data_IF_738377757526
#
_entry.id   IF_738377757526
#
_cell.length_a   1.000
_cell.length_b   1.000
_cell.length_c   1.000
_cell.angle_alpha   90.00
_cell.angle_beta   90.00
_cell.angle_gamma   90.00
#
_symmetry.space_group_name_H-M   'P 1'
#
loop_
_entity.id
_entity.type
_entity.pdbx_description
1 polymer ?
#
# COMPACT_ATOMS: atom_id res chain seq x y z
N UNK A 1 5.19 -1.38 -27.11
CA UNK A 1 5.24 -2.83 -28.26
C UNK A 1 5.55 -4.43 -27.66
N UNK A 2 5.87 -3.84 -26.44
CA UNK A 2 5.60 -5.35 -25.80
C UNK A 2 4.53 -6.35 -25.89
N UNK A 3 3.70 -5.63 -25.76
CA UNK A 3 1.75 -6.12 -25.59
C UNK A 3 1.64 -6.50 -26.98
N UNK A 4 1.86 -6.18 -28.19
CA UNK A 4 1.60 -6.38 -29.30
C UNK A 4 1.76 -7.89 -29.82
N UNK A 5 3.54 -7.83 -29.42
CA UNK A 5 4.51 -9.39 -29.47
C UNK A 5 3.81 -10.33 -28.67
N UNK A 6 3.23 -10.08 -27.24
CA UNK A 6 2.47 -11.02 -26.85
C UNK A 6 1.61 -11.58 -26.87
N UNK A 7 0.72 -10.62 -27.83
CA UNK A 7 -0.79 -11.07 -28.57
C UNK A 7 -0.13 -11.10 -29.97
N UNK A 8 0.61 -11.72 -30.80
CA UNK A 8 1.05 -12.67 -31.71
C UNK A 8 1.51 -13.82 -31.08
N UNK A 9 2.37 -13.94 -30.08
CA UNK A 9 2.57 -15.35 -29.73
C UNK A 9 1.61 -16.19 -28.95
N UNK A 10 0.33 -15.65 -29.13
CA UNK A 10 -0.41 -16.39 -28.36
C UNK A 10 -1.38 -17.21 -30.12
N UNK A 11 -1.60 -18.23 -29.74
CA UNK A 11 -2.78 -19.17 -30.61
C UNK A 11 -4.13 -18.58 -30.77
N UNK A 12 -4.60 -18.91 -31.78
CA UNK A 12 -6.00 -17.92 -32.29
C UNK A 12 -6.89 -18.46 -31.79
N UNK A 13 -7.12 -19.17 -30.81
CA UNK A 13 -7.88 -19.67 -29.76
C UNK A 13 -7.79 -18.46 -28.59
N UNK A 14 -6.64 -18.49 -28.06
CA UNK A 14 -6.69 -17.78 -27.13
C UNK A 14 -6.96 -16.34 -27.51
N UNK A 15 -6.11 -15.53 -28.59
CA UNK A 15 -6.69 -14.38 -28.95
C UNK A 15 -8.20 -14.06 -28.94
N UNK A 16 -9.27 -15.01 -29.64
CA UNK A 16 -10.34 -14.80 -29.46
C UNK A 16 -11.06 -14.88 -28.20
N UNK A 17 -10.63 -15.61 -26.91
CA UNK A 17 -10.56 -15.64 -25.65
C UNK A 17 -10.28 -14.23 -25.04
N UNK A 18 -9.40 -14.06 -25.49
CA UNK A 18 -8.88 -12.39 -25.16
C UNK A 18 -9.59 -11.09 -25.38
N UNK A 19 -10.19 -11.14 -26.41
CA UNK A 19 -11.05 -10.43 -27.03
C UNK A 19 -12.73 -10.56 -26.46
N UNK A 20 -13.03 -11.40 -26.33
CA UNK A 20 -14.38 -11.97 -25.34
C UNK A 20 -14.02 -11.65 -23.62
N UNK A 21 -12.43 -11.51 -23.10
CA UNK A 21 -12.58 -11.29 -22.06
C UNK A 21 -12.41 -9.58 -21.76
N UNK A 22 -12.14 -9.06 -22.55
CA UNK A 22 -11.56 -7.61 -23.01
C UNK A 22 -12.72 -7.03 -23.26
N UNK A 23 -13.99 -7.81 -23.63
CA UNK A 23 -15.34 -7.31 -24.09
C UNK A 23 -16.62 -6.96 -22.80
N UNK A 24 -16.25 -8.52 -21.72
CA UNK A 24 -16.42 -8.44 -20.87
C UNK A 24 -16.39 -7.04 -20.12
N UNK A 25 -17.96 -6.32 -19.62
CA UNK A 25 -17.84 -5.12 -18.83
C UNK A 25 -17.68 -5.46 -17.11
N UNK A 26 -18.03 -6.25 -16.86
CA UNK A 26 -17.86 -6.96 -15.78
C UNK A 26 -15.75 -6.52 -14.95
N UNK A 27 -15.37 -7.72 -16.34
CA UNK A 27 -13.77 -7.66 -15.76
C UNK A 27 -13.28 -6.09 -16.06
N UNK A 28 -13.92 -5.88 -17.04
CA UNK A 28 -13.23 -4.06 -17.19
C UNK A 28 -13.35 -3.36 -16.20
N UNK A 29 -14.48 -3.17 -15.31
CA UNK A 29 -15.25 -2.44 -13.96
C UNK A 29 -13.75 -2.95 -12.98
N UNK A 30 -14.17 -4.03 -12.91
CA UNK A 30 -13.17 -4.76 -11.94
C UNK A 30 -11.54 -4.26 -11.79
N UNK A 31 -11.17 -4.67 -13.25
CA UNK A 31 -9.40 -4.17 -12.79
C UNK A 31 -9.60 -2.75 -13.06
N UNK A 32 -10.15 -2.18 -13.57
CA UNK A 32 -9.76 -0.13 -13.37
C UNK A 32 -10.29 0.01 -11.44
N UNK A 33 -11.53 -0.99 -10.77
CA UNK A 33 -11.34 -0.61 -9.41
C UNK A 33 -10.08 -1.59 -8.91
N UNK A 34 -9.27 -2.36 -9.49
CA UNK A 34 -8.19 -2.85 -8.88
C UNK A 34 -7.53 -1.77 -8.91
N UNK A 35 -6.86 -1.40 -10.50
CA UNK A 35 -5.99 -0.78 -10.84
C UNK A 35 -6.07 1.09 -9.69
N UNK A 36 -7.34 1.34 -9.74
CA UNK A 36 -7.30 2.30 -8.85
C UNK A 36 -7.06 2.33 -7.28
N UNK A 37 -7.69 1.20 -7.07
CA UNK A 37 -7.31 0.86 -5.63
C UNK A 37 -5.63 0.64 -5.06
N UNK A 38 -4.89 0.37 -5.96
CA UNK A 38 -3.33 0.57 -5.92
C UNK A 38 -3.23 1.86 -6.12
N UNK A 39 -3.53 2.59 -6.72
CA UNK A 39 -3.24 4.07 -6.83
C UNK A 39 -3.48 4.70 -5.52
N UNK A 40 -4.19 4.76 -4.95
CA UNK A 40 -4.77 5.42 -3.85
C UNK A 40 -3.46 4.68 -2.39
N UNK A 41 -3.44 3.37 -2.92
CA UNK A 41 -2.61 2.86 -1.65
C UNK A 41 -1.17 3.50 -1.59
N UNK A 42 -0.79 3.89 -3.13
CA UNK A 42 0.71 4.36 -3.17
C UNK A 42 0.40 5.69 -3.30
N UNK A 43 0.05 6.21 -3.29
CA UNK A 43 -0.07 7.57 -3.43
C UNK A 43 -0.55 7.98 -1.62
N UNK A 44 -1.36 7.38 -0.86
CA UNK A 44 -1.21 7.72 0.40
C UNK A 44 0.35 7.40 1.60
N UNK A 45 1.14 6.16 0.42
CA UNK A 45 2.15 5.45 0.92
C UNK A 45 3.47 6.57 0.65
N UNK A 46 3.18 7.16 -0.51
CA UNK A 46 4.38 8.54 -0.94
C UNK A 46 3.90 9.53 0.25
N UNK A 47 2.43 9.52 0.59
CA UNK A 47 2.29 10.93 1.08
C UNK A 47 2.74 11.06 2.77
N UNK A 48 2.69 9.26 3.21
CA UNK A 48 3.13 9.71 4.52
C UNK A 48 4.33 9.54 4.46
N UNK A 49 5.44 8.78 3.88
CA UNK A 49 6.58 9.39 3.56
C UNK A 49 7.20 10.66 3.52
N UNK A 50 6.61 11.36 2.64
CA UNK A 50 6.91 13.19 2.45
C UNK A 50 6.70 13.60 3.59
N UNK A 51 5.27 13.16 4.85
CA UNK A 51 5.31 14.01 5.82
C UNK A 51 6.44 13.23 6.98
N UNK A 52 6.55 11.92 6.86
CA UNK A 52 7.57 11.91 7.82
C UNK A 52 8.96 12.66 7.10
N UNK A 53 9.14 12.44 6.28
CA UNK A 53 11.03 12.82 5.93
C UNK A 53 10.52 14.98 6.34
N UNK A 54 9.63 15.55 5.96
CA UNK A 54 9.37 16.54 6.59
C UNK A 54 9.26 17.35 8.42
N UNK A 55 8.86 15.86 8.88
CA UNK A 55 9.08 16.42 9.99
C UNK A 55 10.34 15.77 10.72
N UNK A 56 10.94 14.76 10.16
CA UNK A 56 12.25 14.68 10.59
C UNK A 56 13.30 15.74 10.10
N UNK A 57 13.18 16.49 9.10
CA UNK A 57 14.00 17.71 8.37
C UNK A 57 13.43 18.91 9.64
N UNK A 58 12.17 19.00 10.16
CA UNK A 58 12.19 20.08 11.10
C UNK A 58 12.19 19.95 12.18
N UNK A 59 12.91 18.65 12.82
CA UNK A 59 13.14 18.35 13.92
C UNK A 59 14.67 18.74 13.91
N UNK A 60 15.26 18.76 12.54
CA UNK A 60 16.83 19.18 12.87
C UNK A 60 17.27 19.98 12.01
N UNK A 61 16.30 21.07 11.82
CA UNK A 61 16.38 22.53 11.48
C UNK A 61 15.77 23.72 12.77
N UNK A 62 16.58 23.72 13.01
CA UNK A 62 16.11 24.51 14.94
C UNK A 62 15.04 26.45 14.20
N UNK A 63 14.67 26.54 12.96
CA UNK A 63 13.91 27.65 13.20
C UNK A 63 13.12 27.63 11.65
N UNK A 64 12.34 27.26 11.28
CA UNK A 64 11.58 27.12 10.09
C UNK A 64 10.06 27.06 10.00
N UNK A 65 9.86 28.50 10.68
CA UNK A 65 7.85 28.55 10.19
C UNK A 65 7.03 29.30 9.09
N UNK A 66 8.25 29.65 8.37
CA UNK A 66 7.66 30.30 6.90
C UNK A 66 7.83 29.37 5.62
N UNK A 67 8.94 28.14 5.83
CA UNK A 67 8.50 27.28 4.62
C UNK A 67 7.40 26.73 4.85
N UNK A 68 6.62 26.36 5.85
CA UNK A 68 5.84 25.29 6.04
C UNK A 68 4.24 25.98 5.40
N UNK A 69 4.16 27.17 4.47
CA UNK A 69 2.78 27.21 4.06
C UNK A 69 2.77 26.37 2.95
N UNK A 70 4.11 26.51 1.99
CA UNK A 70 3.64 26.16 0.66
C UNK A 70 3.90 24.67 0.61
N UNK A 71 4.49 23.63 1.69
CA UNK A 71 4.39 23.51 1.73
C UNK A 71 2.99 22.24 2.48
N UNK A 72 2.31 23.03 3.34
CA UNK A 72 0.92 22.61 4.05
C UNK A 72 -0.22 22.81 2.09
N UNK A 73 0.07 23.63 1.71
CA UNK A 73 -1.00 23.53 1.03
C UNK A 73 -0.74 22.43 -0.28
N UNK A 74 0.38 22.25 -0.66
CA UNK A 74 0.70 21.00 -1.13
C UNK A 74 0.69 19.64 -0.76
N UNK A 75 0.68 19.34 0.07
CA UNK A 75 -0.17 18.46 1.12
C UNK A 75 -1.46 18.78 0.63
N UNK A 76 -2.44 19.35 0.77
CA UNK A 76 -3.80 19.42 1.28
C UNK A 76 -4.05 19.29 -0.43
N UNK A 77 -3.58 19.58 -1.69
CA UNK A 77 -3.74 19.53 -2.82
C UNK A 77 -3.81 18.13 -2.72
N UNK A 78 -2.91 17.26 -2.71
CA UNK A 78 -2.44 16.31 -2.50
C UNK A 78 -3.71 14.94 -1.64
N UNK A 79 -3.98 15.05 -0.66
CA UNK A 79 -5.38 14.83 -0.33
C UNK A 79 -6.80 15.34 -0.66
N UNK A 80 -6.24 16.27 -1.74
CA UNK A 80 -7.71 16.27 -2.30
C UNK A 80 -7.69 15.42 -3.66
N UNK A 81 -6.66 14.94 -4.18
CA UNK A 81 -6.53 14.55 -5.49
C UNK A 81 -7.04 13.26 -5.03
N UNK A 82 -6.28 12.49 -3.86
CA UNK A 82 -6.33 10.97 -3.07
C UNK A 82 -7.56 11.07 -2.71
N UNK A 83 -8.79 11.87 -2.49
CA UNK A 83 -10.35 12.01 -2.33
C UNK A 83 -10.97 11.82 -3.60
N UNK A 84 -10.51 12.49 -4.55
CA UNK A 84 -10.92 12.03 -5.99
C UNK A 84 -10.91 10.78 -6.55
N UNK A 85 -9.63 9.96 -6.11
CA UNK A 85 -9.75 8.71 -6.46
C UNK A 85 -10.17 7.96 -5.61
N UNK A 86 -10.80 8.08 -4.20
CA UNK A 86 -11.55 7.63 -3.39
C UNK A 86 -13.20 7.64 -4.00
N UNK A 87 -13.47 8.42 -4.38
CA UNK A 87 -14.98 8.92 -4.69
C UNK A 87 -14.86 8.54 -5.96
N UNK A 88 -14.28 8.24 -6.94
CA UNK A 88 -14.15 7.10 -8.63
C UNK A 88 -13.86 5.60 -8.27
N UNK A 89 -13.58 5.80 -7.28
CA UNK A 89 -13.58 4.12 -7.21
C UNK A 89 -14.67 3.71 -6.26
N UNK A 90 -14.91 4.46 -5.22
CA UNK A 90 -16.24 4.17 -5.17
C UNK A 90 -17.50 3.96 -6.19
N UNK A 91 -17.85 4.98 -6.77
CA UNK A 91 -18.34 5.20 -7.96
C UNK A 91 -18.44 3.58 -8.59
N UNK A 92 -17.10 2.94 -9.06
CA UNK A 92 -17.17 1.85 -9.58
C UNK A 92 -17.06 0.20 -8.69
N UNK A 93 -17.29 0.50 -7.27
CA UNK A 93 -17.93 -0.20 -6.38
C UNK A 93 -19.34 -0.35 -6.56
N UNK A 94 -20.31 0.73 -6.96
CA UNK A 94 -21.42 0.87 -6.49
C UNK A 94 -21.66 0.62 -8.05
N UNK A 95 -21.10 0.51 -9.14
CA UNK A 95 -21.52 -0.08 -10.72
C UNK A 95 -20.88 -1.24 -11.00
N UNK A 96 -20.14 -2.48 -9.76
CA UNK A 96 -19.68 -3.53 -9.70
C UNK A 96 -21.14 -4.12 -8.65
N UNK A 97 -21.65 -3.29 -7.81
CA UNK A 97 -22.85 -4.17 -6.96
C UNK A 97 -23.72 -3.80 -7.75
N UNK A 98 -24.22 -2.64 -9.23
CA UNK A 98 -25.31 -3.17 -9.77
C UNK A 98 -25.23 -3.96 -10.70
N UNK A 99 -23.95 -4.46 -11.73
CA UNK A 99 -23.94 -5.29 -12.23
C UNK A 99 -24.36 -6.78 -11.55
N UNK A 100 -23.53 -7.30 -10.42
CA UNK A 100 -24.06 -8.43 -9.56
C UNK A 100 -25.56 -8.07 -9.39
N UNK A 101 -26.01 -7.64 -8.99
CA UNK A 101 -27.50 -7.57 -9.04
C UNK A 101 -28.26 -7.79 -10.59
N UNK A 102 -27.57 -7.21 -11.53
CA UNK A 102 -28.55 -7.60 -12.95
C UNK A 102 -27.54 -8.84 -13.25
N UNK A 103 -27.26 -10.00 -12.06
CA UNK A 103 -26.45 -11.35 -12.63
C UNK A 103 -25.47 -11.52 -14.02
N UNK A 104 -25.21 -10.12 -14.01
CA UNK A 104 -23.82 -9.74 -15.56
C UNK A 104 -22.70 -10.14 -14.91
N UNK A 105 -22.52 -10.78 -13.80
CA UNK A 105 -21.32 -10.99 -13.09
C UNK A 105 -21.06 -12.63 -12.80
N UNK A 106 -19.82 -12.75 -12.49
CA UNK A 106 -19.66 -14.54 -12.44
C UNK A 106 -20.64 -15.19 -11.23
N UNK A 107 -21.39 -16.71 -11.11
CA UNK A 107 -21.68 -16.98 -9.92
C UNK A 107 -20.96 -16.94 -8.34
N UNK A 108 -21.75 -16.60 -7.60
CA UNK A 108 -20.69 -16.26 -5.95
C UNK A 108 -19.97 -14.89 -5.89
N UNK A 109 -20.20 -13.83 -6.97
CA UNK A 109 -19.56 -12.70 -6.82
C UNK A 109 -19.51 -11.90 -5.56
N UNK A 110 -18.67 -11.63 -4.63
CA UNK A 110 -19.13 -10.91 -3.89
C UNK A 110 -18.45 -9.68 -4.34
N UNK A 111 -19.26 -8.43 -3.85
CA UNK A 111 -18.73 -7.17 -3.94
C UNK A 111 -18.04 -6.40 -3.38
N UNK A 112 -16.34 -5.81 -4.16
CA UNK A 112 -15.93 -4.96 -3.31
C UNK A 112 -16.57 -4.07 -2.01
N UNK A 113 -15.66 -3.81 -1.13
CA UNK A 113 -15.85 -2.74 -0.35
C UNK A 113 -15.57 -1.37 -0.55
N UNK A 114 -16.47 -0.79 -0.54
CA UNK A 114 -16.01 1.05 -0.55
C UNK A 114 -15.46 1.65 0.31
N UNK A 115 -14.42 2.28 0.22
CA UNK A 115 -13.60 3.33 1.05
C UNK A 115 -14.18 4.51 1.76
N UNK A 116 -14.21 4.50 3.29
CA UNK A 116 -14.60 5.49 3.87
C UNK A 116 -13.71 6.75 3.29
N UNK A 117 -14.05 7.80 2.86
CA UNK A 117 -13.04 8.97 1.96
C UNK A 117 -12.76 9.63 3.77
N UNK A 118 -13.32 9.06 4.35
CA UNK A 118 -13.38 10.22 6.57
C UNK A 118 -12.41 8.98 7.54
N UNK A 119 -10.88 9.99 7.86
CA UNK A 119 -9.88 8.50 8.63
C UNK A 119 -9.02 8.44 7.44
N UNK A 120 -8.99 8.27 6.04
CA UNK A 120 -8.54 7.28 5.20
C UNK A 120 -7.03 7.70 5.35
N UNK A 121 -6.58 8.90 6.31
CA UNK A 121 -5.21 9.70 5.94
C UNK A 121 -4.53 9.04 7.37
N UNK A 122 -5.43 8.29 8.31
CA UNK A 122 -4.49 8.01 9.54
C UNK A 122 -4.03 7.09 9.33
N UNK A 123 -4.40 5.89 8.07
CA UNK A 123 -3.43 4.70 8.02
C UNK A 123 -3.68 3.52 8.95
N UNK A 124 -4.67 3.61 9.37
CA UNK A 124 -4.66 2.28 10.22
C UNK A 124 -4.84 1.07 9.81
N UNK A 125 -4.27 -0.10 10.59
CA UNK A 125 -4.02 -1.51 10.07
C UNK A 125 -4.73 -1.89 9.19
N UNK A 126 -6.63 -1.36 10.31
CA UNK A 126 -8.07 -1.97 9.71
C UNK A 126 -8.53 -1.29 9.10
N UNK A 127 -8.26 -0.66 8.28
CA UNK A 127 -8.66 -0.06 7.08
C UNK A 127 -9.21 -0.83 5.58
N UNK A 128 -10.17 -0.48 5.89
CA UNK A 128 -11.04 -1.44 4.49
C UNK A 128 -10.02 -1.63 2.92
N UNK A 129 -9.52 0.43 3.30
CA UNK A 129 -8.10 0.07 2.16
C UNK A 129 -7.47 -1.23 1.83
N UNK A 130 -7.15 -2.26 3.10
CA UNK A 130 -6.05 -3.58 2.73
C UNK A 130 -6.71 -4.51 2.62
N UNK A 131 -8.29 -4.39 2.66
CA UNK A 131 -9.38 -5.96 1.78
C UNK A 131 -9.73 -5.84 0.49
N UNK A 132 -8.79 -6.78 -0.19
CA UNK A 132 -8.75 -6.75 -1.64
C UNK A 132 -10.47 -7.88 -1.86
N UNK A 133 -11.31 -7.92 -0.74
CA UNK A 133 -12.58 -8.63 -1.63
C UNK A 133 -13.34 -8.22 -2.10
N UNK A 134 -13.25 -9.15 -3.31
CA UNK A 134 -14.46 -8.82 -4.43
C UNK A 134 -14.04 -8.36 -5.48
N UNK A 135 -12.21 -7.86 -5.65
CA UNK A 135 -11.91 -7.49 -6.45
C UNK A 135 -10.59 -8.33 -6.74
N UNK A 136 -9.84 -9.52 -6.04
CA UNK A 136 -8.96 -10.37 -6.12
C UNK A 136 -9.55 -11.92 -6.14
N UNK A 137 -9.19 -12.94 -6.98
CA UNK A 137 -9.95 -14.00 -7.18
C UNK A 137 -8.36 -15.29 -6.49
N UNK A 138 -7.37 -14.23 -6.51
CA UNK A 138 -6.03 -15.13 -6.02
C UNK A 138 -6.43 -14.92 -4.66
N UNK A 139 -6.77 -15.89 -3.95
CA UNK A 139 -6.47 -15.97 -2.53
C UNK A 139 -4.83 -16.45 -2.34
N UNK A 140 -3.82 -15.24 -2.12
CA UNK A 140 -2.40 -15.55 -1.86
C UNK A 140 -2.41 -16.94 -0.66
N UNK A 141 -1.77 -17.92 -0.99
CA UNK A 141 -0.74 -18.46 0.24
C UNK A 141 -0.40 -17.55 1.08
N UNK A 142 -1.05 -17.60 2.68
CA UNK A 142 -0.30 -17.28 3.50
C UNK A 142 1.38 -16.79 3.90
N UNK A 143 1.78 -15.58 3.85
CA UNK A 143 2.77 -15.79 3.80
C UNK A 143 3.87 -16.73 4.80
N UNK A 144 5.07 -17.38 4.40
CA UNK A 144 5.55 -18.57 5.69
C UNK A 144 5.46 -17.88 6.77
N UNK A 145 6.16 -16.51 7.20
CA UNK A 145 6.18 -15.89 8.17
C UNK A 145 5.22 -15.90 9.19
N UNK A 146 3.90 -16.05 8.26
CA UNK A 146 2.44 -16.31 9.05
C UNK A 146 2.27 -17.62 9.42
N UNK A 147 2.52 -18.42 8.14
CA UNK A 147 1.74 -20.28 7.97
C UNK A 147 2.82 -20.51 8.69
N UNK A 148 3.93 -20.86 8.37
CA UNK A 148 4.97 -21.59 9.41
C UNK A 148 5.69 -21.31 10.14
N UNK A 149 5.57 -21.94 11.54
CA UNK A 149 5.96 -21.83 12.76
C UNK A 149 7.69 -21.18 13.43
N UNK A 150 7.80 -22.58 12.03
CA UNK A 150 9.64 -22.61 11.77
C UNK A 150 10.19 -20.68 11.39
N UNK A 151 9.43 -21.01 10.08
CA UNK A 151 10.04 -19.39 9.80
C UNK A 151 9.74 -18.23 11.14
N UNK A 152 9.02 -18.22 11.64
CA UNK A 152 8.47 -17.42 12.58
C UNK A 152 9.56 -17.49 13.63
N UNK A 153 10.19 -18.63 13.75
CA UNK A 153 10.41 -18.76 15.38
C UNK A 153 12.32 -18.21 14.64
N UNK A 154 12.82 -18.34 13.38
CA UNK A 154 13.89 -18.09 12.50
C UNK A 154 13.81 -16.80 12.72
N UNK A 155 12.75 -16.05 12.44
CA UNK A 155 12.89 -14.71 12.56
C UNK A 155 13.12 -14.02 13.75
N UNK A 156 12.51 -14.33 14.94
CA UNK A 156 12.87 -14.34 16.23
C UNK A 156 13.81 -13.98 16.66
N UNK A 157 14.40 -15.27 16.18
CA UNK A 157 15.77 -15.50 16.58
C UNK A 157 16.58 -14.55 15.50
N UNK A 158 16.84 -14.32 14.61
CA UNK A 158 17.77 -13.05 13.83
C UNK A 158 16.92 -11.59 14.66
N UNK A 159 16.11 -11.37 14.71
CA UNK A 159 15.36 -10.15 15.37
C UNK A 159 16.41 -10.18 17.12
N UNK A 160 16.51 -11.05 17.85
CA UNK A 160 17.43 -11.34 18.71
C UNK A 160 18.70 -11.14 18.91
N UNK A 161 19.11 -11.81 17.89
CA UNK A 161 20.65 -11.58 17.29
C UNK A 161 20.88 -10.16 17.16
N UNK A 162 20.52 -9.53 16.48
CA UNK A 162 20.41 -8.15 15.83
C UNK A 162 20.01 -7.00 16.82
N UNK A 163 19.28 -7.30 17.68
CA UNK A 163 19.39 -6.94 18.59
C UNK A 163 20.60 -6.93 20.07
N UNK A 164 21.18 -8.03 20.13
CA UNK A 164 22.18 -7.77 20.98
C UNK A 164 23.38 -7.41 20.10
N UNK A 165 23.25 -7.55 18.88
CA UNK A 165 24.56 -6.97 18.21
C UNK A 165 24.87 -5.37 18.48
N UNK A 166 23.25 -4.68 18.17
CA UNK A 166 22.91 -3.26 18.24
C UNK A 166 23.27 -3.04 19.83
N UNK A 167 23.31 -3.72 21.02
CA UNK A 167 23.45 -3.47 22.34
C UNK A 167 25.18 -3.70 22.37
N UNK A 168 25.66 -4.39 22.16
CA UNK A 168 26.82 -4.48 21.85
C UNK A 168 27.68 -3.48 21.63
N UNK A 169 27.40 -2.94 20.31
CA UNK A 169 27.83 -1.75 19.95
C UNK A 169 27.35 -0.54 20.77
N UNK A 170 26.30 -0.35 21.71
CA UNK A 170 25.49 1.10 22.10
C UNK A 170 27.09 0.45 23.90
N UNK A 171 26.91 -0.43 24.38
CA UNK A 171 27.65 -0.64 25.43
C UNK A 171 29.24 0.26 25.21
N UNK A 172 29.76 -0.68 24.01
CA UNK A 172 31.05 0.13 23.35
C UNK A 172 31.22 1.70 23.25
N UNK A 173 30.26 1.96 22.87
CA UNK A 173 30.44 3.68 22.73
C UNK A 173 30.21 4.22 23.89
N UNK A 174 29.10 3.90 25.12
CA UNK A 174 28.92 4.24 26.49
C UNK A 174 30.39 4.57 27.13
N UNK A 175 30.46 3.04 27.16
CA UNK A 175 31.66 3.17 28.19
C UNK A 175 33.13 3.60 27.49
N UNK A 176 33.31 3.89 26.29
CA UNK A 176 34.28 4.66 25.87
C UNK A 176 33.69 6.41 25.95
N UNK A 177 32.93 6.72 26.19
CA UNK A 177 32.21 8.09 26.35
C UNK A 177 32.33 8.13 27.99
N UNK A 178 31.99 7.05 29.04
CA UNK A 178 32.86 7.12 30.34
C UNK A 178 33.71 7.15 30.87
N UNK A 179 34.43 6.72 29.56
CA UNK A 179 36.49 6.35 29.95
C UNK A 179 37.06 8.20 29.56
N UNK A 180 36.30 8.38 28.80
CA UNK A 180 37.08 9.87 28.38
C UNK A 180 36.00 10.89 29.28
N UNK A 181 35.21 10.53 29.97
CA UNK A 181 34.72 11.99 30.97
C UNK A 181 35.24 11.36 32.53
N UNK A 182 35.96 10.51 32.79
CA UNK A 182 36.50 10.07 33.82
C UNK A 182 38.35 10.71 33.53
N UNK A 183 38.45 10.79 32.79
CA UNK A 183 39.62 11.49 32.63
C UNK A 183 40.15 13.19 32.37
N UNK A 184 38.49 14.00 32.51
CA UNK A 184 38.71 15.07 32.23
C UNK A 184 38.31 15.52 33.88
N UNK A 185 38.38 14.58 34.70
CA UNK A 185 37.94 14.58 36.12
C UNK A 185 38.95 14.99 36.83
#
# INVERSE_FOLDING_TARGET
>A
NALSHCKTRLGISQRTCLDQLRRNIYLQVRLDAQALKMCIRERLRQRKFEIEKLEHSYRQAVNEHKLNSHVDVAIQWRNLTIRKLIYSYNSLCADLSALIRQHRSPPNTIPPNPISPTGIFDLDIDADIWQDIGLDDVVPEPPDWLADEVTRAVIKLVLKIDRCNKEESCVKVERCTLQEWAIVE
#
